data_IF_470833691527
#
_entry.id   IF_470833691527
#
_cell.length_a   1.000
_cell.length_b   1.000
_cell.length_c   1.000
_cell.angle_alpha   90.00
_cell.angle_beta   90.00
_cell.angle_gamma   90.00
#
_symmetry.space_group_name_H-M   'P 1'
#
loop_
_entity.id
_entity.type
_entity.pdbx_description
1 polymer ?
#
# COMPACT_ATOMS: atom_id res chain seq x y z
N UNK A 1 -35.46 58.73 36.52
CA UNK A 1 -34.66 57.04 36.93
C UNK A 1 -33.62 57.63 37.00
N UNK A 2 -32.96 56.63 37.74
CA UNK A 2 -31.48 55.99 37.96
C UNK A 2 -30.31 56.56 36.62
N UNK A 3 -29.25 57.06 37.51
CA UNK A 3 -29.05 57.69 38.38
C UNK A 3 -27.07 57.61 38.52
N UNK A 4 -26.38 58.45 37.89
CA UNK A 4 -24.77 58.57 37.93
C UNK A 4 -24.33 59.09 39.07
N UNK A 5 -23.30 58.43 39.81
CA UNK A 5 -22.59 58.20 40.99
C UNK A 5 -21.89 57.20 41.46
N UNK A 6 -20.52 56.68 41.81
CA UNK A 6 -19.38 57.58 42.46
C UNK A 6 -17.93 57.56 42.58
N UNK A 7 -17.15 58.14 42.01
CA UNK A 7 -15.81 57.94 42.33
C UNK A 7 -15.85 59.08 43.65
N UNK A 8 -15.40 58.16 45.00
CA UNK A 8 -14.10 58.89 45.49
C UNK A 8 -13.42 57.68 46.35
N UNK A 9 -12.01 58.09 46.77
CA UNK A 9 -11.10 58.09 48.05
C UNK A 9 -11.14 57.10 49.43
N UNK A 10 -10.22 56.58 50.00
CA UNK A 10 -8.85 56.78 49.87
C UNK A 10 -8.31 56.02 50.69
N UNK A 11 -7.50 55.93 51.42
CA UNK A 11 -6.05 54.88 52.16
C UNK A 11 -5.62 54.88 52.95
N UNK A 12 -5.25 53.62 53.06
CA UNK A 12 -4.23 53.34 54.43
C UNK A 12 -3.15 52.44 53.65
N UNK A 13 -1.57 52.96 54.21
CA UNK A 13 -0.63 52.45 54.10
C UNK A 13 0.02 51.36 55.06
N UNK A 14 0.71 50.62 55.04
CA UNK A 14 1.62 49.90 55.74
C UNK A 14 2.60 48.81 54.57
N UNK A 15 3.58 49.02 54.59
CA UNK A 15 5.10 49.51 54.70
C UNK A 15 5.81 48.41 55.38
N UNK A 16 7.15 47.87 55.57
CA UNK A 16 8.04 47.53 55.51
C UNK A 16 7.71 45.54 55.57
N UNK A 17 8.82 44.77 55.09
CA UNK A 17 9.77 44.76 55.11
C UNK A 17 10.59 43.16 54.84
N UNK A 18 11.91 43.30 53.74
CA UNK A 18 13.05 42.68 54.47
C UNK A 18 13.23 41.37 53.37
N UNK A 19 14.52 41.77 52.90
CA UNK A 19 15.57 40.77 52.21
C UNK A 19 15.38 40.00 50.94
N UNK A 20 16.45 40.18 49.88
CA UNK A 20 17.42 40.17 49.97
C UNK A 20 18.12 39.11 49.26
N UNK A 21 18.54 39.39 48.24
CA UNK A 21 19.48 38.21 47.60
C UNK A 21 19.62 38.06 45.73
N UNK A 22 20.86 38.80 45.77
CA UNK A 22 21.53 38.61 44.11
C UNK A 22 21.80 37.13 43.95
N UNK A 23 21.16 36.52 42.88
CA UNK A 23 22.09 35.49 42.08
C UNK A 23 20.78 35.09 40.96
N UNK A 24 21.78 34.79 39.96
CA UNK A 24 22.12 34.93 38.94
C UNK A 24 21.29 33.48 38.56
N UNK A 25 20.38 33.69 37.14
CA UNK A 25 20.53 31.94 36.78
C UNK A 25 19.28 33.22 34.97
N UNK A 26 20.09 33.49 33.66
CA UNK A 26 19.30 33.74 32.64
C UNK A 26 18.57 31.59 32.30
N UNK A 27 17.69 31.35 32.25
CA UNK A 27 17.16 30.39 31.49
C UNK A 27 16.68 30.59 30.29
N UNK A 28 17.25 31.08 28.99
CA UNK A 28 16.33 30.58 28.55
C UNK A 28 15.91 29.64 27.62
N UNK A 29 15.12 29.23 27.89
CA UNK A 29 14.41 28.23 27.62
C UNK A 29 14.49 28.39 26.59
N UNK A 30 15.09 27.35 25.89
CA UNK A 30 15.04 26.65 24.39
C UNK A 30 13.71 26.65 24.00
N UNK A 31 13.19 27.38 23.09
CA UNK A 31 11.94 27.24 22.37
C UNK A 31 11.98 25.84 21.92
N UNK A 32 12.20 25.04 22.13
CA UNK A 32 11.73 23.77 21.35
C UNK A 32 10.73 23.78 20.37
N UNK A 33 10.79 24.11 19.22
CA UNK A 33 10.24 24.05 18.18
C UNK A 33 9.92 22.21 17.71
N UNK A 34 9.13 21.77 18.60
CA UNK A 34 8.53 20.70 18.45
C UNK A 34 7.79 20.66 16.86
N UNK A 35 8.38 20.85 16.07
CA UNK A 35 8.16 20.91 14.96
C UNK A 35 7.09 19.44 14.82
N UNK A 36 5.71 19.30 14.41
CA UNK A 36 4.55 18.63 14.52
C UNK A 36 4.82 17.22 13.83
N UNK A 37 5.42 16.46 14.43
CA UNK A 37 5.80 15.09 14.24
C UNK A 37 4.59 14.43 13.37
N UNK A 38 3.89 14.30 12.00
CA UNK A 38 3.00 13.97 11.63
C UNK A 38 2.15 12.62 12.43
N UNK A 39 1.59 12.53 12.75
CA UNK A 39 0.32 11.43 13.54
C UNK A 39 0.92 10.18 12.76
N UNK A 40 2.55 9.91 13.45
CA UNK A 40 2.87 8.53 13.56
C UNK A 40 1.66 6.61 14.48
N UNK A 41 0.71 6.49 13.75
CA UNK A 41 -0.06 5.89 14.23
C UNK A 41 0.83 4.88 15.03
N UNK A 42 0.24 4.15 16.56
CA UNK A 42 1.55 4.00 17.32
C UNK A 42 1.75 2.69 16.87
N UNK A 43 2.85 1.94 17.70
CA UNK A 43 2.80 0.72 17.03
C UNK A 43 1.94 -0.17 17.62
N UNK A 44 1.25 -1.31 16.92
CA UNK A 44 -0.11 -1.56 17.53
C UNK A 44 0.35 -2.81 17.95
N UNK A 45 -0.02 -3.07 19.51
CA UNK A 45 0.46 -4.73 20.17
C UNK A 45 -0.82 -5.46 19.08
N UNK A 46 -0.09 -6.39 18.52
CA UNK A 46 -1.28 -7.74 17.52
C UNK A 46 -1.69 -8.54 19.03
N UNK A 47 -3.16 -8.19 18.89
CA UNK A 47 -3.64 -9.63 19.88
C UNK A 47 -3.85 -10.63 18.87
N UNK A 48 -4.14 -11.65 20.00
CA UNK A 48 -4.75 -13.13 19.15
C UNK A 48 -5.66 -12.60 17.97
N UNK A 49 -6.84 -11.79 18.67
CA UNK A 49 -7.82 -11.51 18.25
C UNK A 49 -7.52 -10.72 16.80
N UNK A 50 -6.82 -9.73 16.80
CA UNK A 50 -6.24 -9.18 15.68
C UNK A 50 -5.84 -10.27 14.39
N UNK A 51 -4.74 -10.89 15.25
CA UNK A 51 -4.29 -12.44 14.32
C UNK A 51 -5.81 -13.04 13.89
N UNK A 52 -6.18 -13.73 14.22
CA UNK A 52 -7.59 -14.38 14.21
C UNK A 52 -8.74 -13.85 13.30
N UNK A 53 -8.74 -12.34 13.30
CA UNK A 53 -9.29 -11.53 11.95
C UNK A 53 -8.68 -11.85 10.88
N UNK A 54 -7.00 -11.06 10.68
CA UNK A 54 -6.05 -11.36 9.38
C UNK A 54 -6.20 -12.87 8.97
N UNK A 55 -5.93 -13.45 9.73
CA UNK A 55 -6.07 -15.43 9.04
C UNK A 55 -7.90 -15.38 8.84
N UNK A 56 -8.93 -15.16 9.21
CA UNK A 56 -10.37 -15.10 8.68
C UNK A 56 -10.21 -14.53 7.00
N UNK A 57 -9.98 -13.38 7.14
CA UNK A 57 -10.04 -12.30 5.97
C UNK A 57 -8.50 -13.19 4.75
N UNK A 58 -8.12 -13.64 5.00
CA UNK A 58 -6.96 -14.37 4.02
C UNK A 58 -7.78 -15.80 3.78
N UNK A 59 -8.36 -16.61 4.77
CA UNK A 59 -9.29 -17.88 4.64
C UNK A 59 -10.26 -17.51 3.71
N UNK A 60 -11.12 -16.47 3.83
CA UNK A 60 -12.43 -16.71 3.49
C UNK A 60 -12.14 -15.70 1.91
N UNK A 61 -11.19 -14.89 1.39
CA UNK A 61 -10.92 -13.70 0.81
C UNK A 61 -10.06 -14.61 -0.65
N UNK A 62 -9.26 -15.59 0.00
CA UNK A 62 -8.76 -16.62 -1.46
C UNK A 62 -8.84 -17.85 -1.48
N UNK A 63 -9.09 -18.32 -2.83
CA UNK A 63 -8.66 -20.06 -2.91
C UNK A 63 -7.75 -20.12 -1.87
N UNK A 64 -8.81 -21.48 -0.53
CA UNK A 64 -7.97 -21.92 0.89
C UNK A 64 -6.66 -22.79 0.08
N UNK A 65 -6.88 -22.92 -0.78
CA UNK A 65 -5.72 -24.42 -1.20
C UNK A 65 -4.44 -23.41 -1.50
N UNK A 66 -4.59 -22.24 -1.56
CA UNK A 66 -3.13 -21.70 -2.57
C UNK A 66 -2.35 -20.68 -1.45
N UNK A 67 -1.74 -21.32 -0.98
CA UNK A 67 -0.69 -20.24 0.07
C UNK A 67 -0.25 -18.91 -0.69
N UNK A 68 -0.25 -18.88 -1.85
CA UNK A 68 0.05 -17.71 -2.33
C UNK A 68 -1.11 -16.43 -2.24
N UNK A 69 -2.05 -17.04 -2.34
CA UNK A 69 -3.40 -16.29 -2.34
C UNK A 69 -3.99 -15.66 -0.92
N UNK A 70 -3.31 -16.55 0.28
CA UNK A 70 -3.40 -16.46 1.32
C UNK A 70 -2.56 -14.86 2.00
N UNK A 71 -1.50 -15.06 1.53
CA UNK A 71 -0.17 -13.90 1.86
C UNK A 71 -0.52 -13.01 0.75
N UNK A 72 -1.39 -13.08 -0.64
CA UNK A 72 -1.67 -11.93 -1.27
C UNK A 72 -3.08 -11.28 -0.61
N UNK A 73 -4.00 -11.50 0.22
CA UNK A 73 -4.69 -10.91 0.93
C UNK A 73 -4.11 -10.79 1.84
N UNK A 74 -3.52 -11.14 2.89
CA UNK A 74 -3.12 -10.57 4.02
C UNK A 74 -1.75 -9.07 3.78
N UNK A 75 -1.44 -9.18 2.50
CA UNK A 75 -0.56 -8.44 1.92
C UNK A 75 -1.70 -6.85 2.14
N UNK A 76 -2.60 -6.85 1.35
CA UNK A 76 -3.92 -6.11 0.97
C UNK A 76 -4.09 -5.56 2.63
N UNK A 77 -4.64 -6.52 3.29
CA UNK A 77 -4.90 -6.15 5.19
C UNK A 77 -3.76 -5.13 5.51
N UNK A 78 -2.51 -5.48 5.02
CA UNK A 78 -1.91 -4.63 6.00
C UNK A 78 -1.44 -3.09 5.37
N UNK A 79 -1.59 -3.62 4.02
CA UNK A 79 -1.52 -2.15 2.90
C UNK A 79 -2.68 -0.92 3.74
N UNK A 80 -4.02 -1.66 3.74
CA UNK A 80 -4.90 -1.14 4.45
C UNK A 80 -4.86 -0.39 5.65
N UNK A 81 -4.25 -1.56 6.67
CA UNK A 81 -3.82 -0.97 7.98
C UNK A 81 -2.68 0.22 8.19
N UNK A 82 -1.78 -0.12 7.43
CA UNK A 82 -0.63 1.20 7.14
C UNK A 82 -1.37 2.30 6.69
N UNK A 83 -2.36 2.59 5.67
CA UNK A 83 -2.64 3.22 4.90
C UNK A 83 -3.70 4.15 5.92
N UNK A 84 -3.34 5.99 5.79
CA UNK A 84 -4.92 6.61 6.41
C UNK A 84 -6.02 6.75 6.48
N UNK A 85 -6.43 6.58 5.61
CA UNK A 85 -7.76 6.12 5.06
C UNK A 85 -8.77 5.13 5.96
N UNK A 86 -7.49 3.92 6.49
CA UNK A 86 -8.50 3.20 7.05
C UNK A 86 -8.19 3.68 8.50
N UNK A 87 -9.06 2.80 9.30
CA UNK A 87 -9.54 2.90 10.51
C UNK A 87 -8.82 2.25 11.70
N UNK A 88 -8.30 2.19 12.68
CA UNK A 88 -7.69 1.21 13.81
C UNK A 88 -7.10 -0.15 13.24
N UNK A 89 -6.87 -1.02 14.05
CA UNK A 89 -6.86 -2.20 13.78
C UNK A 89 -6.86 -3.42 12.81
N UNK A 90 -6.69 -4.68 12.23
CA UNK A 90 -6.76 -5.55 11.75
C UNK A 90 -8.27 -5.88 11.70
N UNK A 91 -8.27 -6.29 12.56
CA UNK A 91 -9.92 -6.45 13.05
C UNK A 91 -10.77 -5.44 12.67
N UNK A 92 -10.61 -3.93 12.42
CA UNK A 92 -11.50 -2.97 11.77
C UNK A 92 -11.31 -2.63 10.64
N UNK A 93 -9.91 -3.45 10.02
CA UNK A 93 -9.83 -3.30 8.44
C UNK A 93 -11.00 -4.44 7.72
N UNK A 94 -11.27 -5.55 8.38
CA UNK A 94 -11.96 -6.91 8.37
C UNK A 94 -13.12 -7.07 8.20
N UNK A 95 -13.36 -6.04 9.24
CA UNK A 95 -14.75 -5.52 9.81
C UNK A 95 -15.46 -4.52 9.23
N UNK A 96 -14.67 -3.82 8.30
CA UNK A 96 -15.34 -2.85 7.21
C UNK A 96 -16.76 -3.43 6.59
N UNK A 97 -18.45 -2.74 6.54
CA UNK A 97 -18.83 -3.39 6.07
C UNK A 97 -18.99 -3.44 4.49
N UNK A 98 -19.18 -4.69 3.94
CA UNK A 98 -19.55 -4.92 2.08
C UNK A 98 -17.92 -5.12 1.52
N UNK A 99 -16.56 -5.03 2.76
CA UNK A 99 -15.47 -5.01 2.08
C UNK A 99 -14.48 -6.31 1.97
N UNK A 100 -15.38 -7.68 2.46
CA UNK A 100 -14.93 -8.82 2.99
C UNK A 100 -16.28 -9.65 2.74
N UNK A 101 -16.09 -10.95 2.89
CA UNK A 101 -16.87 -11.79 2.37
C UNK A 101 -18.41 -11.46 3.83
N UNK A 102 -19.32 -12.10 3.31
CA UNK A 102 -20.22 -11.86 4.39
C UNK A 102 -20.13 -13.05 5.65
N UNK A 103 -19.73 -12.64 6.45
CA UNK A 103 -19.76 -13.51 7.95
C UNK A 103 -18.53 -13.72 7.97
N UNK A 104 -17.00 -12.63 7.48
CA UNK A 104 -16.02 -13.56 7.15
C UNK A 104 -15.12 -13.24 9.13
N UNK A 105 -16.06 -12.49 10.10
CA UNK A 105 -15.58 -12.47 11.13
C UNK A 105 -16.34 -13.96 11.70
N UNK A 106 -17.16 -14.21 11.10
CA UNK A 106 -18.60 -15.06 12.34
C UNK A 106 -18.80 -16.59 11.62
N UNK A 107 -18.33 -17.16 10.53
CA UNK A 107 -18.59 -18.10 9.83
C UNK A 107 -17.40 -19.35 10.60
N UNK A 108 -17.64 -20.43 10.57
CA UNK A 108 -16.56 -21.13 10.88
C UNK A 108 -15.75 -21.44 9.79
N UNK A 109 -14.30 -22.10 10.04
CA UNK A 109 -12.98 -22.35 9.37
C UNK A 109 -13.28 -23.91 9.27
N UNK A 110 -12.80 -24.35 8.59
CA UNK A 110 -12.56 -25.87 7.98
C UNK A 110 -10.94 -26.27 9.43
N UNK A 111 -11.96 -26.99 10.11
CA UNK A 111 -10.43 -27.60 11.02
C UNK A 111 -9.33 -28.25 9.93
N UNK A 112 -9.09 -28.68 9.12
CA UNK A 112 -8.10 -29.15 7.96
C UNK A 112 -7.40 -28.13 7.69
N UNK A 113 -7.69 -26.78 8.00
CA UNK A 113 -7.36 -25.30 7.46
C UNK A 113 -6.81 -24.28 8.52
N UNK A 114 -7.31 -25.08 9.35
CA UNK A 114 -6.82 -23.93 10.66
C UNK A 114 -5.18 -23.83 10.87
N UNK A 115 -4.25 -24.88 11.10
CA UNK A 115 -3.01 -24.36 11.19
C UNK A 115 -2.43 -23.69 10.08
N UNK A 116 -2.91 -23.95 8.67
CA UNK A 116 -2.34 -23.48 7.23
C UNK A 116 -2.73 -21.95 7.51
N UNK A 117 -3.37 -21.23 7.86
CA UNK A 117 -4.12 -20.11 7.95
C UNK A 117 -3.43 -19.55 8.85
N UNK A 118 -3.20 -20.18 10.04
CA UNK A 118 -2.45 -19.52 11.72
C UNK A 118 -1.22 -18.85 11.06
N UNK A 119 -0.06 -20.32 10.36
CA UNK A 119 0.71 -19.96 9.89
C UNK A 119 1.15 -18.92 9.16
N UNK A 120 0.30 -18.72 7.98
CA UNK A 120 0.28 -18.19 6.96
C UNK A 120 -0.11 -16.15 7.60
N UNK A 121 -0.92 -16.04 8.34
CA UNK A 121 -1.22 -15.26 9.67
C UNK A 121 0.08 -14.81 10.49
N UNK A 122 0.71 -15.61 11.13
CA UNK A 122 1.65 -15.32 11.79
C UNK A 122 3.10 -14.53 10.65
N UNK A 123 3.29 -15.41 9.60
CA UNK A 123 4.20 -15.18 8.07
C UNK A 123 4.01 -13.18 7.92
N UNK A 124 2.58 -12.95 8.00
CA UNK A 124 2.39 -11.52 7.07
C UNK A 124 2.40 -10.60 8.26
N UNK A 125 2.24 -11.44 9.74
CA UNK A 125 2.40 -10.25 10.86
C UNK A 125 3.89 -9.84 11.01
N UNK A 126 4.46 -11.15 11.08
CA UNK A 126 6.13 -11.29 10.64
C UNK A 126 6.67 -10.37 9.81
N UNK A 127 6.29 -9.88 9.01
CA UNK A 127 6.44 -8.88 8.07
C UNK A 127 6.42 -9.66 6.61
N UNK A 128 5.99 -10.80 6.36
CA UNK A 128 6.26 -11.95 4.74
C UNK A 128 4.82 -10.42 3.90
N UNK A 129 5.21 -10.53 2.76
CA UNK A 129 4.56 -9.86 1.83
C UNK A 129 4.34 -10.42 0.45
N UNK A 130 3.52 -10.27 -0.08
CA UNK A 130 3.07 -10.99 -1.43
C UNK A 130 4.17 -10.12 -2.53
N UNK A 131 5.30 -10.57 -3.37
CA UNK A 131 6.33 -10.14 -4.02
C UNK A 131 5.15 -9.18 -4.88
N UNK A 132 4.32 -9.15 -6.01
CA UNK A 132 3.86 -9.17 -6.97
C UNK A 132 2.67 -8.05 -6.31
N UNK A 133 1.67 -7.90 -5.28
CA UNK A 133 0.52 -7.38 -4.78
C UNK A 133 1.21 -5.96 -4.35
N UNK A 134 2.40 -5.56 -3.90
CA UNK A 134 3.19 -4.32 -3.86
C UNK A 134 2.09 -3.79 -3.04
N UNK A 135 1.85 -2.43 -3.34
CA UNK A 135 0.81 -1.56 -2.59
C UNK A 135 -0.43 -1.47 -2.92
N UNK A 136 -1.24 -2.34 -3.43
CA UNK A 136 -2.58 -2.69 -3.98
C UNK A 136 -3.47 -3.17 -2.53
N UNK A 137 -4.02 -2.29 -2.71
CA UNK A 137 -5.58 -2.32 -1.33
C UNK A 137 -6.66 -2.50 -1.56
N UNK A 138 -6.52 -3.36 -3.39
CA UNK A 138 -7.88 -3.51 -3.32
C UNK A 138 -7.66 -4.79 -4.46
N UNK A 139 -8.61 -6.08 -4.24
CA UNK A 139 -8.69 -6.92 -5.28
C UNK A 139 -10.53 -7.38 -5.59
N UNK A 140 -10.22 -8.07 -6.79
CA UNK A 140 -11.68 -8.68 -6.96
C UNK A 140 -11.86 -9.87 -7.56
N UNK A 141 -12.65 -11.28 -7.58
CA UNK A 141 -12.76 -12.03 -8.41
C UNK A 141 -11.93 -12.14 -9.71
N UNK A 142 -10.70 -13.01 -10.08
CA UNK A 142 -10.15 -12.80 -11.48
C UNK A 142 -10.99 -13.37 -12.33
N UNK A 143 -10.77 -12.65 -13.38
CA UNK A 143 -11.71 -12.52 -14.72
C UNK A 143 -12.89 -11.88 -14.89
N UNK A 144 -13.29 -11.08 -13.51
CA UNK A 144 -14.12 -10.14 -13.46
C UNK A 144 -13.67 -9.01 -14.41
N UNK A 145 -14.87 -8.10 -14.87
CA UNK A 145 -14.24 -6.77 -15.64
C UNK A 145 -14.88 -5.71 -14.78
N UNK A 146 -14.97 -4.43 -14.90
CA UNK A 146 -15.28 -3.26 -14.06
C UNK A 146 -15.45 -2.60 -15.08
N UNK A 147 -16.33 -1.44 -15.08
CA UNK A 147 -16.09 -0.06 -16.14
C UNK A 147 -15.39 1.09 -16.08
N UNK A 148 -14.53 0.71 -14.41
CA UNK A 148 -13.67 1.77 -14.00
C UNK A 148 -12.19 1.78 -14.77
N UNK A 149 -11.99 3.31 -14.90
CA UNK A 149 -10.79 3.32 -15.72
C UNK A 149 -9.40 3.79 -14.87
N UNK A 150 -9.59 3.90 -13.67
CA UNK A 150 -9.13 3.79 -12.36
C UNK A 150 -7.74 2.94 -11.58
N UNK A 151 -8.51 1.72 -12.54
CA UNK A 151 -7.51 0.42 -11.77
C UNK A 151 -6.41 -0.07 -12.54
N UNK A 152 -5.42 0.02 -11.79
CA UNK A 152 -4.20 -0.43 -12.16
C UNK A 152 -3.79 -2.01 -11.63
N UNK A 153 -3.90 -2.86 -12.34
CA UNK A 153 -3.94 -4.16 -11.81
C UNK A 153 -2.19 -4.60 -11.84
N UNK A 154 -2.16 -5.76 -10.43
CA UNK A 154 -0.35 -5.43 -10.26
C UNK A 154 -0.05 -7.35 -10.65
N UNK A 155 -1.12 -8.10 -9.88
CA UNK A 155 -1.20 -9.41 -9.62
C UNK A 155 -2.38 -10.13 -10.09
N UNK A 156 -2.20 -11.43 -10.31
CA UNK A 156 -3.31 -12.74 -9.54
C UNK A 156 -2.73 -13.79 -9.35
N UNK A 157 -3.39 -13.84 -8.21
CA UNK A 157 -2.82 -14.83 -7.12
C UNK A 157 -4.58 -15.47 -6.34
N UNK A 158 -4.36 -16.69 -5.88
CA UNK A 158 -5.63 -17.38 -4.99
C UNK A 158 -6.96 -16.93 -5.76
N UNK A 159 -7.32 -17.26 -7.09
CA UNK A 159 -8.18 -16.79 -7.67
C UNK A 159 -8.50 -15.01 -7.32
N UNK A 160 -7.87 -13.90 -6.91
CA UNK A 160 -7.97 -12.81 -7.34
C UNK A 160 -7.13 -12.16 -8.03
N UNK A 161 -7.94 -10.45 -9.01
CA UNK A 161 -6.85 -10.05 -9.51
C UNK A 161 -6.55 -8.64 -8.23
N UNK A 162 -5.28 -8.25 -8.40
CA UNK A 162 -4.84 -7.36 -7.33
C UNK A 162 -4.50 -5.92 -7.67
N UNK A 163 -5.03 -4.84 -7.70
CA UNK A 163 -5.07 -3.45 -8.43
C UNK A 163 -4.64 -2.06 -7.18
N UNK A 164 -4.34 -1.30 -7.76
CA UNK A 164 -4.18 0.12 -7.25
C UNK A 164 -5.47 1.03 -7.97
N UNK A 165 -6.23 1.83 -6.87
CA UNK A 165 -6.95 2.92 -7.44
C UNK A 165 -5.74 4.46 -8.10
N UNK A 166 -5.98 4.42 -8.85
CA UNK A 166 -5.35 5.69 -9.38
C UNK A 166 -6.37 6.94 -9.62
N UNK A 167 -6.00 8.11 -8.95
CA UNK A 167 -6.91 9.05 -9.07
C UNK A 167 -6.34 9.83 -10.17
N UNK A 168 -7.18 10.64 -11.32
CA UNK A 168 -6.72 10.74 -12.82
C UNK A 168 -5.40 11.99 -12.83
N UNK A 169 -5.01 12.30 -11.43
CA UNK A 169 -3.62 13.62 -11.72
C UNK A 169 -2.79 12.59 -11.45
N UNK A 170 -2.47 11.65 -10.43
CA UNK A 170 -1.55 10.71 -10.44
C UNK A 170 -1.12 9.89 -11.66
N UNK A 171 -2.45 8.99 -12.07
CA UNK A 171 -2.58 8.61 -13.89
C UNK A 171 -1.70 9.09 -14.43
N UNK A 172 -2.29 10.74 -14.70
CA UNK A 172 -1.52 11.74 -15.80
C UNK A 172 -0.04 11.68 -15.43
N UNK A 173 0.48 11.73 -14.29
CA UNK A 173 1.62 12.01 -14.06
C UNK A 173 2.71 10.81 -13.74
N UNK A 174 2.30 9.46 -13.84
CA UNK A 174 2.69 8.69 -14.22
C UNK A 174 2.72 7.89 -15.65
N UNK A 175 2.44 9.01 -16.74
CA UNK A 175 2.36 8.41 -17.77
C UNK A 175 3.77 8.86 -18.17
N UNK A 176 4.93 7.60 -19.27
CA UNK A 176 5.92 7.11 -19.50
C UNK A 176 6.22 8.23 -19.90
N UNK A 177 7.04 9.49 -19.67
CA UNK A 177 7.75 9.82 -20.90
C UNK A 177 7.41 9.02 -22.15
N UNK A 178 7.23 9.20 -23.56
CA UNK A 178 7.07 8.68 -24.74
C UNK A 178 8.79 8.40 -24.41
N UNK A 179 9.00 6.77 -24.97
CA UNK A 179 10.22 6.49 -24.90
C UNK A 179 10.73 7.44 -26.05
N UNK A 180 11.69 7.71 -25.79
CA UNK A 180 12.45 8.17 -26.64
C UNK A 180 13.52 7.57 -27.82
N UNK A 181 13.04 8.07 -28.76
CA UNK A 181 13.00 6.63 -30.36
C UNK A 181 14.35 6.50 -30.21
N UNK A 182 14.67 5.46 -30.00
CA UNK A 182 15.88 4.30 -29.99
C UNK A 182 16.54 3.96 -31.21
N UNK A 183 16.61 4.52 -31.96
CA UNK A 183 17.53 5.00 -32.46
C UNK A 183 17.75 2.96 -32.94
N UNK A 184 16.81 2.47 -33.74
CA UNK A 184 17.74 1.02 -34.41
C UNK A 184 19.15 0.55 -35.13
N UNK A 185 19.99 0.41 -34.40
CA UNK A 185 21.05 0.02 -35.38
C UNK A 185 20.74 -0.72 -36.68
N UNK A 186 21.27 0.27 -37.58
CA UNK A 186 21.08 -0.48 -39.03
C UNK A 186 21.34 -1.65 -39.64
N UNK A 187 20.70 -2.30 -39.80
CA UNK A 187 20.34 -3.67 -40.40
C UNK A 187 22.09 -3.97 -41.00
N UNK A 188 23.08 -4.64 -40.58
CA UNK A 188 23.79 -4.72 -42.31
C UNK A 188 23.38 -5.43 -43.60
N UNK A 189 23.63 -4.68 -44.80
CA UNK A 189 23.17 -5.48 -45.59
C UNK A 189 24.10 -6.63 -46.08
N UNK A 190 23.53 -7.82 -46.20
CA UNK A 190 24.17 -8.93 -46.61
C UNK A 190 25.06 -8.50 -48.15
N UNK A 191 26.31 -8.89 -48.67
CA UNK A 191 26.71 -8.51 -49.97
C UNK A 191 25.79 -9.56 -50.94
N UNK A 192 25.42 -8.63 -51.96
CA UNK A 192 24.79 -9.64 -53.16
C UNK A 192 25.78 -10.05 -54.01
N UNK A 193 26.58 -11.70 -53.80
CA UNK A 193 27.51 -12.50 -54.88
C UNK A 193 26.82 -12.99 -55.44
N UNK A 194 27.29 -12.97 -56.89
CA UNK A 194 26.68 -12.75 -57.81
C UNK A 194 26.99 -14.71 -58.34
N UNK A 195 25.29 -15.16 -58.50
CA UNK A 195 25.33 -16.60 -59.32
C UNK A 195 25.82 -16.96 -60.21
N UNK A 196 26.95 -16.82 -60.63
CA UNK A 196 26.91 -17.22 -62.34
C UNK A 196 26.92 -18.75 -62.64
N UNK A 197 25.57 -18.61 -63.80
CA UNK A 197 25.24 -20.18 -63.93
C UNK A 197 26.32 -20.79 -64.68
N UNK A 198 26.81 -21.61 -64.49
CA UNK A 198 27.82 -22.50 -65.70
C UNK A 198 27.17 -23.35 -66.25
N UNK A 199 26.76 -23.02 -67.65
CA UNK A 199 25.83 -24.17 -68.36
C UNK A 199 27.10 -25.61 -68.87
N UNK A 200 26.37 -26.93 -68.76
CA UNK A 200 26.52 -27.99 -68.74
C UNK A 200 26.12 -28.33 -70.11
N UNK A 201 26.87 -28.57 -71.13
CA UNK A 201 26.95 -29.21 -72.44
C UNK A 201 26.42 -30.63 -72.37
N UNK A 202 25.21 -31.40 -73.61
CA UNK A 202 24.53 -32.04 -73.40
C UNK A 202 25.13 -33.51 -74.07
N UNK A 203 25.08 -34.86 -74.26
CA UNK A 203 25.96 -35.16 -74.85
C UNK A 203 25.27 -35.89 -75.84
N UNK A 204 25.77 -36.54 -77.29
CA UNK A 204 24.93 -37.03 -78.19
C UNK A 204 25.05 -38.29 -77.74
N UNK A 205 23.16 -38.50 -78.75
CA UNK A 205 22.76 -39.34 -78.95
C UNK A 205 23.69 -40.16 -80.01
N UNK A 206 23.09 -41.51 -79.75
CA UNK A 206 23.28 -42.86 -80.39
C UNK A 206 22.50 -43.42 -80.97
N UNK A 207 23.14 -43.62 -82.80
CA UNK A 207 21.95 -44.04 -83.11
C UNK A 207 21.15 -45.45 -83.06
N UNK A 208 20.12 -46.33 -84.15
CA UNK A 208 19.91 -47.72 -83.64
C UNK A 208 20.73 -49.02 -83.73
#
# INVERSE_FOLDING_TARGET
MRGSERTKVGPVLIVLAAAGGLGACNTASPVLTTGSIPDRKPPMVVSDAERDCLGRAMYFESNRSDSDGLVAVGTVVMNRLENAIFPGGICAVVGQPGQFAPGVLTKPMQEKDLQKVADAADAVLAGERHPKVGKAMFFHTAGHRFPYTNMHYVAVAGGNAFYEKRDRRTAKLEKPEKPAQQDRPATPALPATALTFAAVPAPPAAGP
#
